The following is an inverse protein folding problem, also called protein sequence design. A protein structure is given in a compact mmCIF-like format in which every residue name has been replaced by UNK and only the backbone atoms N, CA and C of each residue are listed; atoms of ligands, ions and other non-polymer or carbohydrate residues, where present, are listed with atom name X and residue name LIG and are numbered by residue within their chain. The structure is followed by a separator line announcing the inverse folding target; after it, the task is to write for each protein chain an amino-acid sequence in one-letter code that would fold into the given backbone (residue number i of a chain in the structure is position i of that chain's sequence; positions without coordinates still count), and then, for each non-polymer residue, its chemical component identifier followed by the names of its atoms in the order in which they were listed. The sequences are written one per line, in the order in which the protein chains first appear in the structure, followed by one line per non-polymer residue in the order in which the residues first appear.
data_IF_883094046033
#
_entry.id   IF_883094046033
#
_cell.length_a   1.000
_cell.length_b   1.000
_cell.length_c   1.000
_cell.angle_alpha   90.00
_cell.angle_beta   90.00
_cell.angle_gamma   90.00
#
_symmetry.space_group_name_H-M   'P 1'
#
loop_
_entity.id
_entity.type
_entity.pdbx_description
1 polymer ?
#
# COMPACT_ATOMS: atom_id res chain seq x y z
N UNK A 1 -4.49 -15.66 9.34
CA UNK A 1 -5.02 -14.07 8.54
C UNK A 1 -6.30 -14.52 7.81
N UNK A 2 -7.28 -13.84 7.59
CA UNK A 2 -8.17 -14.01 7.10
C UNK A 2 -8.27 -13.00 5.61
N UNK A 3 -8.40 -13.72 4.16
CA UNK A 3 -7.57 -13.21 3.18
C UNK A 3 -8.67 -13.04 2.00
N UNK A 4 -9.30 -11.72 1.28
CA UNK A 4 -9.95 -11.78 0.21
C UNK A 4 -9.13 -11.33 -0.99
N UNK A 5 -9.13 -12.00 -1.68
CA UNK A 5 -8.39 -12.20 -3.10
C UNK A 5 -9.21 -11.05 -4.50
N UNK A 6 -9.01 -10.45 -4.70
CA UNK A 6 -9.72 -9.59 -5.79
C UNK A 6 -8.96 -9.26 -7.66
N UNK A 7 -9.38 -10.37 -8.24
CA UNK A 7 -8.61 -10.91 -9.00
C UNK A 7 -9.38 -10.03 -10.36
N UNK A 8 -9.02 -8.90 -11.53
CA UNK A 8 -9.09 -8.35 -12.50
C UNK A 8 -10.90 -7.37 -11.92
N UNK A 9 -11.12 -7.14 -11.10
CA UNK A 9 -12.00 -6.73 -10.20
C UNK A 9 -12.38 -5.12 -11.33
N UNK A 10 -13.74 -5.11 -10.90
CA UNK A 10 -14.60 -4.05 -11.92
C UNK A 10 -14.34 -2.98 -10.76
N UNK A 11 -14.81 -1.71 -10.78
CA UNK A 11 -14.24 -0.46 -9.89
C UNK A 11 -15.72 -0.56 -9.06
N UNK A 12 -16.94 -1.26 -9.19
CA UNK A 12 -17.86 -1.15 -8.21
C UNK A 12 -17.76 -2.19 -7.22
N UNK A 13 -17.09 -3.24 -7.59
CA UNK A 13 -16.72 -4.29 -6.88
C UNK A 13 -15.48 -4.20 -6.12
N UNK A 14 -14.09 -3.44 -6.48
CA UNK A 14 -13.22 -2.79 -6.00
C UNK A 14 -13.43 -2.18 -4.88
N UNK A 15 -14.69 -1.08 -5.26
CA UNK A 15 -14.98 -0.11 -4.09
C UNK A 15 -15.50 -0.57 -3.31
N UNK A 16 -16.48 -1.71 -3.47
CA UNK A 16 -17.53 -2.22 -2.39
C UNK A 16 -16.54 -2.79 -1.43
N UNK A 17 -15.75 -3.43 -2.00
CA UNK A 17 -14.92 -4.61 -1.39
C UNK A 17 -14.30 -4.05 -0.49
N UNK A 18 -13.51 -3.18 -0.68
CA UNK A 18 -12.40 -2.56 0.35
C UNK A 18 -13.30 -1.66 1.44
N UNK A 19 -14.90 -0.78 0.85
CA UNK A 19 -15.53 0.30 1.99
C UNK A 19 -15.74 -1.13 3.05
N UNK A 20 -16.33 -2.32 2.31
CA UNK A 20 -16.76 -3.88 3.66
C UNK A 20 -15.68 -3.79 4.22
N UNK A 21 -14.24 -4.18 3.76
CA UNK A 21 -12.95 -4.20 4.59
C UNK A 21 -12.65 -3.41 5.26
N UNK A 22 -12.67 -2.11 5.37
CA UNK A 22 -12.56 -1.10 6.41
C UNK A 22 -13.35 -0.84 6.80
N UNK A 23 -14.28 -0.90 7.02
CA UNK A 23 -15.73 -0.22 7.76
C UNK A 23 -16.19 -1.33 8.84
N UNK A 24 -15.87 -2.66 8.40
CA UNK A 24 -16.57 -3.48 9.41
C UNK A 24 -15.14 -4.24 9.92
N UNK A 25 -14.48 -3.25 11.11
CA UNK A 25 -13.44 -3.44 11.91
C UNK A 25 -13.71 -2.96 13.10
N UNK A 26 -12.87 -3.57 14.05
CA UNK A 26 -12.92 -3.55 15.05
C UNK A 26 -11.71 -3.34 16.15
N UNK A 27 -11.50 -2.43 17.41
CA UNK A 27 -10.36 -2.04 17.50
C UNK A 27 -8.68 -3.07 17.76
N UNK A 28 -9.08 -4.36 17.61
CA UNK A 28 -8.12 -5.10 17.68
C UNK A 28 -7.64 -5.67 16.77
N UNK A 29 -8.31 -5.40 15.64
CA UNK A 29 -8.25 -5.95 13.96
C UNK A 29 -7.00 -5.30 13.56
N UNK A 30 -5.97 -5.73 12.67
CA UNK A 30 -5.37 -5.07 11.70
C UNK A 30 -5.45 -5.72 10.31
N UNK A 31 -5.18 -4.71 9.31
CA UNK A 31 -5.74 -5.31 8.26
C UNK A 31 -3.90 -4.88 7.10
N UNK A 32 -4.25 -5.39 6.28
CA UNK A 32 -2.99 -5.33 4.80
C UNK A 32 -4.03 -5.45 3.46
N UNK A 33 -3.38 -4.24 3.11
CA UNK A 33 -4.47 -4.00 1.45
C UNK A 33 -3.12 -4.23 0.71
N UNK A 34 -3.44 -5.27 -0.25
CA UNK A 34 -2.19 -5.12 -1.35
C UNK A 34 -2.91 -4.71 -2.78
N UNK A 35 -2.70 -3.98 -3.26
CA UNK A 35 -2.74 -3.15 -4.74
C UNK A 35 -2.01 -3.92 -5.98
N UNK A 36 -2.21 -4.53 -6.70
CA UNK A 36 -1.22 -4.41 -7.94
C UNK A 36 -2.03 -4.20 -9.27
N UNK A 37 -1.69 -3.54 -9.73
CA UNK A 37 -2.58 -2.60 -11.62
C UNK A 37 -1.92 -1.75 -11.70
N UNK A 38 -2.69 -0.99 -12.40
CA UNK A 38 -2.23 0.28 -13.27
C UNK A 38 -2.73 1.19 -12.27
N UNK A 39 -2.06 2.71 -12.11
CA UNK A 39 -2.39 3.77 -11.84
C UNK A 39 -2.18 5.03 -12.96
N UNK A 40 -2.76 6.08 -12.35
CA UNK A 40 -2.59 7.18 -13.14
C UNK A 40 -2.43 8.56 -12.33
N UNK A 41 -1.91 9.33 -12.70
CA UNK A 41 -2.08 10.75 -12.52
C UNK A 41 -2.44 11.40 -12.92
N UNK A 42 -3.52 12.79 -12.90
CA UNK A 42 -3.98 13.60 -13.27
C UNK A 42 -3.40 14.87 -12.71
N UNK A 43 -2.52 15.31 -13.72
CA UNK A 43 -1.30 16.48 -13.43
C UNK A 43 -2.07 17.56 -13.01
N UNK A 44 -3.20 18.25 -13.60
CA UNK A 44 -3.58 19.18 -13.34
C UNK A 44 -4.52 19.74 -11.84
N UNK A 45 -5.44 18.38 -11.57
CA UNK A 45 -5.35 18.50 -9.93
C UNK A 45 -4.33 17.92 -9.04
N UNK A 46 -3.02 17.04 -9.60
CA UNK A 46 -2.37 16.64 -8.91
C UNK A 46 -2.60 15.26 -7.80
N UNK A 47 -3.57 14.54 -8.45
CA UNK A 47 -4.51 13.67 -8.31
C UNK A 47 -4.01 12.03 -8.40
N UNK A 48 -3.62 11.32 -7.65
CA UNK A 48 -3.74 9.80 -8.27
C UNK A 48 -4.61 8.71 -7.99
N UNK A 49 -4.87 7.78 -9.17
CA UNK A 49 -5.40 7.35 -9.07
C UNK A 49 -5.24 5.17 -9.28
N UNK A 50 -6.04 4.76 -8.79
CA UNK A 50 -5.96 3.00 -9.28
C UNK A 50 -7.11 2.39 -10.37
N UNK A 51 -6.71 2.61 -11.24
CA UNK A 51 -7.29 2.08 -12.40
C UNK A 51 -8.03 0.54 -12.21
N UNK A 52 -9.60 0.17 -11.73
CA UNK A 52 -9.93 -1.08 -11.90
C UNK A 52 -10.04 -1.60 -13.28
N UNK A 53 -10.23 -2.72 -13.79
CA UNK A 53 -10.41 -3.11 -14.97
C UNK A 53 -10.86 -2.73 -16.27
N UNK A 54 -12.49 -2.01 -15.72
CA UNK A 54 -13.48 -1.29 -16.13
C UNK A 54 -12.79 0.10 -16.49
N UNK A 55 -11.77 0.59 -16.17
CA UNK A 55 -11.40 1.78 -15.90
C UNK A 55 -10.94 2.19 -17.72
N UNK A 56 -11.70 3.44 -17.94
CA UNK A 56 -11.39 3.97 -19.40
C UNK A 56 -9.92 4.83 -19.73
N UNK A 57 -9.61 4.98 -20.51
CA UNK A 57 -8.41 5.57 -21.39
C UNK A 57 -8.70 7.15 -20.67
N UNK A 58 -9.41 7.50 -20.57
CA UNK A 58 -9.51 9.10 -20.32
C UNK A 58 -10.30 9.05 -18.58
N UNK A 59 -9.64 10.21 -18.13
CA UNK A 59 -10.73 10.28 -16.71
C UNK A 59 -12.10 10.26 -16.72
N UNK A 60 -13.02 9.40 -15.77
CA UNK A 60 -14.05 9.49 -15.33
C UNK A 60 -14.32 8.75 -14.50
N UNK A 61 -15.76 8.56 -14.27
CA UNK A 61 -16.43 8.15 -13.17
C UNK A 61 -15.80 6.71 -12.25
N UNK A 62 -14.51 5.52 -13.34
CA UNK A 62 -14.40 4.89 -12.78
C UNK A 62 -12.75 4.28 -12.49
N UNK A 63 -12.46 5.69 -12.24
CA UNK A 63 -10.85 5.74 -12.10
C UNK A 63 -11.36 5.90 -10.27
N UNK A 64 -10.30 5.00 -9.31
CA UNK A 64 -10.48 5.22 -8.18
C UNK A 64 -9.46 5.98 -7.60
N UNK A 65 -9.88 7.52 -6.95
CA UNK A 65 -9.22 8.28 -6.32
C UNK A 65 -8.55 8.10 -5.32
N UNK A 66 -7.53 8.29 -5.35
CA UNK A 66 -6.37 7.90 -3.73
C UNK A 66 -7.16 8.65 -2.48
N UNK A 67 -7.56 9.33 -2.28
CA UNK A 67 -8.40 10.16 -1.56
C UNK A 67 -9.87 9.39 -0.65
N UNK A 68 -10.06 8.92 -1.55
CA UNK A 68 -11.49 8.11 -1.14
C UNK A 68 -10.58 6.91 -0.60
N UNK A 69 -9.01 6.45 -1.28
CA UNK A 69 -8.68 5.32 -0.16
C UNK A 69 -8.25 5.97 1.29
N UNK A 70 -8.24 6.95 1.07
CA UNK A 70 -7.16 7.19 2.51
C UNK A 70 -8.47 7.94 2.97
N UNK A 71 -9.57 7.99 2.68
CA UNK A 71 -10.71 8.71 4.05
C UNK A 71 -11.05 7.43 4.26
N UNK A 72 -11.52 6.31 3.57
CA UNK A 72 -12.02 4.99 4.33
C UNK A 72 -10.86 4.10 5.32
N UNK A 73 -9.33 4.31 5.23
CA UNK A 73 -8.48 4.02 5.85
C UNK A 73 -8.64 4.82 7.39
N UNK A 74 -8.87 5.90 6.94
CA UNK A 74 -8.26 6.76 8.14
C UNK A 74 -9.51 6.61 8.62
N UNK A 75 -11.07 6.28 8.19
CA UNK A 75 -11.93 6.52 8.84
C UNK A 75 -12.87 5.37 9.87
N UNK A 76 -11.80 4.07 9.76
CA UNK A 76 -11.70 2.60 9.94
C UNK A 76 -11.27 2.80 11.32
N UNK A 77 -11.96 1.55 12.23
CA UNK A 77 -11.67 1.11 13.68
C UNK A 77 -10.76 0.69 13.64
N UNK A 78 -9.87 -0.49 12.85
CA UNK A 78 -9.12 -1.46 12.80
C UNK A 78 -7.55 -0.33 13.65
N UNK A 79 -6.78 -1.22 14.44
CA UNK A 79 -5.46 -0.63 15.19
C UNK A 79 -4.73 -0.41 14.00
N UNK A 80 -4.23 -1.38 12.88
CA UNK A 80 -3.17 -1.09 12.42
C UNK A 80 -3.84 -1.07 10.95
N UNK A 81 -3.09 -0.58 9.77
CA UNK A 81 -3.43 -0.43 8.71
C UNK A 81 -2.40 -0.06 7.74
N UNK A 82 -1.57 -1.48 6.95
CA UNK A 82 -0.52 -0.95 6.06
C UNK A 82 -1.62 -1.42 4.85
N UNK A 83 -1.46 -0.49 3.75
CA UNK A 83 -1.53 -0.11 2.74
C UNK A 83 -0.45 -0.44 1.41
N UNK A 84 -0.41 -1.40 0.93
CA UNK A 84 0.89 -1.86 -0.08
C UNK A 84 0.37 -1.52 -1.41
N UNK A 85 0.43 -0.53 -2.30
CA UNK A 85 0.61 -0.13 -3.47
C UNK A 85 1.34 -0.09 -4.96
N UNK A 86 1.58 -1.29 -5.58
CA UNK A 86 2.45 -1.91 -6.58
C UNK A 86 1.75 -1.48 -7.74
N UNK A 87 2.04 0.11 -8.12
CA UNK A 87 1.43 0.49 -9.14
C UNK A 87 2.28 2.05 -9.63
N UNK A 88 2.36 1.86 -10.63
CA UNK A 88 2.38 3.78 -11.19
C UNK A 88 1.66 4.86 -10.14
N UNK A 89 2.48 5.67 -10.23
CA UNK A 89 1.88 7.30 -9.61
C UNK A 89 1.60 6.89 -8.23
N UNK A 90 1.35 5.67 -7.22
CA UNK A 90 1.40 5.59 -6.41
C UNK A 90 1.64 6.20 -5.23
N UNK A 91 3.19 7.01 -5.48
CA UNK A 91 3.29 7.89 -4.93
C UNK A 91 2.51 8.49 -3.59
N UNK A 92 1.76 9.54 -4.59
CA UNK A 92 0.97 10.24 -4.46
C UNK A 92 -0.15 9.78 -3.22
N UNK A 93 -0.46 8.59 -2.78
CA UNK A 93 -1.33 7.63 -1.97
C UNK A 93 -0.15 8.89 -0.34
N UNK A 94 0.97 8.93 -0.59
CA UNK A 94 1.90 9.22 0.70
C UNK A 94 1.56 10.99 0.57
N UNK A 95 1.60 11.93 0.13
CA UNK A 95 0.77 13.10 -0.22
C UNK A 95 -0.04 13.72 1.19
N UNK A 96 0.82 14.29 2.11
CA UNK A 96 0.33 14.66 3.46
C UNK A 96 0.66 13.62 4.47
N UNK A 97 0.99 12.67 4.44
CA UNK A 97 1.67 11.89 5.51
C UNK A 97 2.93 11.77 5.84
N UNK A 98 3.12 13.21 6.53
CA UNK A 98 4.44 13.73 7.00
C UNK A 98 5.33 11.89 7.73
N UNK A 99 6.04 11.30 6.50
CA UNK A 99 7.07 10.43 6.99
C UNK A 99 7.85 10.85 7.72
N UNK A 100 8.29 11.42 9.19
CA UNK A 100 9.94 11.15 9.13
C UNK A 100 10.82 10.08 9.45
N UNK A 101 12.08 9.95 8.93
CA UNK A 101 13.11 8.62 8.64
C UNK A 101 13.44 8.96 9.99
N UNK A 102 13.03 8.23 11.14
CA UNK A 102 12.92 8.22 12.67
C UNK A 102 13.92 7.24 12.62
N UNK A 103 15.57 7.53 13.19
CA UNK A 103 16.74 6.37 13.25
C UNK A 103 15.96 5.91 14.03
N UNK A 104 17.43 4.36 13.57
CA UNK A 104 16.83 3.07 13.76
C UNK A 104 16.68 2.54 15.38
N UNK A 105 15.08 2.97 15.69
CA UNK A 105 15.28 2.41 17.11
C UNK A 105 15.03 0.89 17.19
N UNK A 106 16.42 0.42 18.55
CA UNK A 106 16.44 -1.14 18.82
C UNK A 106 15.68 -1.19 19.20
N UNK A 107 14.58 -2.62 18.62
CA UNK A 107 13.30 -3.23 18.98
C UNK A 107 13.74 -3.78 20.36
N UNK A 108 13.18 -3.45 21.14
CA UNK A 108 13.42 -4.20 23.09
C UNK A 108 11.50 -3.97 23.00
N UNK A 109 11.51 -5.10 24.44
CA UNK A 109 10.15 -5.41 24.48
C UNK A 109 9.10 -4.73 24.98
N UNK A 110 9.50 -3.33 25.58
CA UNK A 110 9.05 -1.85 25.82
C UNK A 110 8.48 -1.08 24.71
N UNK A 111 9.41 -1.07 23.74
CA UNK A 111 9.41 0.09 22.22
C UNK A 111 8.09 -1.10 21.34
N UNK A 112 8.30 -2.02 21.46
CA UNK A 112 7.00 -3.37 20.84
C UNK A 112 5.97 -3.03 21.57
N UNK A 113 5.57 -3.08 23.07
CA UNK A 113 4.27 -3.29 23.56
C UNK A 113 3.73 -1.58 23.67
N UNK A 114 4.86 -0.44 23.23
CA UNK A 114 4.19 0.70 22.84
C UNK A 114 3.97 1.23 21.73
N UNK A 115 4.62 0.23 20.17
CA UNK A 115 4.08 0.37 19.17
C UNK A 115 2.40 -0.23 19.20
N UNK A 116 2.07 -1.23 19.50
CA UNK A 116 1.32 -2.03 19.90
C UNK A 116 -0.39 -1.18 20.44
N UNK A 117 0.23 -0.31 21.21
CA UNK A 117 -0.74 0.72 21.81
C UNK A 117 -1.19 1.79 20.79
N UNK A 118 -0.26 1.74 19.82
CA UNK A 118 -1.08 3.19 18.85
C UNK A 118 -1.92 2.57 17.80
N UNK A 119 -2.29 2.88 17.39
CA UNK A 119 -3.15 3.44 15.84
C UNK A 119 -2.27 3.66 14.87
N UNK A 120 -2.04 2.91 13.69
CA UNK A 120 -1.21 2.96 12.83
C UNK A 120 -1.84 2.77 11.49
N UNK A 121 -1.62 3.83 10.53
CA UNK A 121 -2.02 4.08 8.85
C UNK A 121 -0.35 4.48 8.67
N UNK A 122 -0.39 2.61 7.11
CA UNK A 122 1.18 3.05 6.72
C UNK A 122 0.67 2.53 5.31
N UNK A 123 1.59 3.42 4.35
CA UNK A 123 1.66 2.92 2.93
C UNK A 123 2.69 2.59 2.24
N UNK A 124 3.24 2.05 1.93
CA UNK A 124 3.97 1.53 1.15
C UNK A 124 3.47 1.59 -0.28
N UNK A 125 4.71 2.29 -1.00
CA UNK A 125 4.36 2.51 -2.62
C UNK A 125 5.63 1.93 -3.53
N UNK A 126 5.56 0.99 -4.51
CA UNK A 126 6.76 0.74 -5.14
C UNK A 126 7.16 2.33 -6.83
N UNK A 127 6.33 2.99 -6.74
CA UNK A 127 6.33 4.25 -7.31
C UNK A 127 6.52 5.45 -7.01
N UNK A 128 7.45 6.58 -7.29
CA UNK A 128 6.73 7.40 -7.38
C UNK A 128 5.59 8.24 -7.52
N UNK A 129 6.20 9.52 -8.43
CA UNK A 129 5.20 9.90 -9.52
C UNK A 129 5.36 9.48 -10.96
N UNK A 130 6.45 8.92 -10.58
CA UNK A 130 7.15 8.68 -12.26
C UNK A 130 6.25 6.91 -12.17
N UNK A 131 6.71 6.65 -13.49
CA UNK A 131 5.94 5.10 -14.09
C UNK A 131 7.18 4.19 -13.45
N UNK A 132 6.67 2.94 -12.99
CA UNK A 132 7.33 2.03 -12.57
C UNK A 132 7.74 1.12 -13.00
N UNK A 133 8.72 0.11 -13.54
CA UNK A 133 8.60 -0.88 -14.69
C UNK A 133 8.54 -1.85 -14.18
N UNK A 134 7.22 -2.00 -15.46
CA UNK A 134 7.14 -3.84 -15.24
C UNK A 134 7.99 -4.68 -15.00
N UNK A 135 7.50 -6.30 -14.99
CA UNK A 135 8.62 -6.95 -15.16
C UNK A 135 9.92 -7.14 -16.01
N UNK A 136 11.11 -7.33 -16.12
CA UNK A 136 11.99 -7.96 -16.75
C UNK A 136 11.75 -9.41 -17.21
N UNK A 137 10.62 -10.05 -17.58
CA UNK A 137 10.36 -11.20 -17.62
C UNK A 137 9.92 -12.03 -16.60
N UNK A 138 9.82 -11.55 -15.38
CA UNK A 138 9.10 -12.95 -14.16
C UNK A 138 7.91 -12.52 -14.14
N UNK A 139 7.10 -13.20 -13.07
CA UNK A 139 5.64 -13.68 -12.66
C UNK A 139 5.06 -12.09 -12.16
N UNK A 140 6.36 -11.43 -11.31
CA UNK A 140 5.92 -10.69 -10.38
C UNK A 140 6.81 -9.18 -10.92
N UNK A 141 5.90 -7.88 -10.30
CA UNK A 141 7.29 -7.05 -10.06
C UNK A 141 8.34 -7.10 -9.48
N UNK A 142 9.51 -6.41 -9.59
CA UNK A 142 11.05 -6.19 -8.97
C UNK A 142 10.23 -5.89 -7.35
N UNK A 143 9.81 -4.85 -7.13
CA UNK A 143 8.68 -4.58 -6.13
C UNK A 143 8.55 -5.60 -5.33
N UNK A 144 7.48 -6.35 -5.81
CA UNK A 144 6.51 -7.51 -5.34
C UNK A 144 7.34 -8.81 -5.08
N UNK A 145 8.76 -9.23 -5.94
CA UNK A 145 9.61 -10.84 -5.58
C UNK A 145 10.60 -9.79 -4.73
N UNK A 146 11.06 -8.88 -4.58
CA UNK A 146 11.70 -8.30 -2.95
C UNK A 146 10.83 -8.12 -1.82
N UNK A 147 9.57 -8.16 -2.00
CA UNK A 147 8.65 -7.89 -0.97
C UNK A 147 8.26 -9.30 -0.13
N UNK A 148 8.27 -10.19 -1.71
CA UNK A 148 7.62 -11.63 -0.96
C UNK A 148 9.35 -12.51 -0.29
N UNK A 149 10.51 -12.50 -1.08
CA UNK A 149 11.70 -12.24 -0.62
C UNK A 149 11.86 -12.25 0.76
N UNK A 150 11.90 -10.81 1.13
CA UNK A 150 11.72 -10.46 2.52
C UNK A 150 11.10 -10.81 3.18
N UNK A 151 9.92 -11.04 2.78
CA UNK A 151 8.67 -11.48 4.00
C UNK A 151 9.47 -13.12 4.17
N UNK A 152 9.25 -13.94 3.31
CA UNK A 152 9.68 -15.51 3.53
C UNK A 152 10.84 -15.30 4.03
N UNK A 153 12.18 -15.04 4.00
CA UNK A 153 13.38 -15.09 5.04
C UNK A 153 13.48 -14.50 6.53
N UNK A 154 12.13 -13.36 6.74
CA UNK A 154 12.00 -13.17 7.74
C UNK A 154 11.72 -13.77 9.02
N UNK A 155 12.44 -14.02 9.90
CA UNK A 155 11.94 -15.06 10.73
C UNK A 155 11.98 -14.39 12.36
N UNK A 156 12.10 -12.80 12.17
CA UNK A 156 11.88 -12.18 12.91
C UNK A 156 10.62 -10.87 13.36
N UNK A 157 10.45 -10.19 14.60
CA UNK A 157 9.91 -8.82 14.27
C UNK A 157 10.43 -8.24 13.52
N UNK A 158 9.82 -7.51 12.55
CA UNK A 158 10.38 -6.56 11.94
C UNK A 158 9.29 -5.11 11.60
N UNK A 159 10.41 -4.11 12.06
CA UNK A 159 10.05 -2.61 11.86
C UNK A 159 9.22 -2.26 10.69
N UNK A 160 8.26 -1.76 9.98
CA UNK A 160 7.58 -1.53 8.92
C UNK A 160 8.64 -0.90 7.55
N UNK A 161 8.92 0.55 8.55
CA UNK A 161 10.08 1.03 7.66
C UNK A 161 11.54 0.04 7.21
N UNK A 162 12.07 -0.88 8.26
CA UNK A 162 12.72 -1.96 7.90
C UNK A 162 12.65 -2.56 6.41
N UNK A 163 11.32 -3.34 6.76
CA UNK A 163 11.08 -3.77 5.50
C UNK A 163 11.08 -2.97 4.27
N UNK A 164 10.55 -1.87 4.69
CA UNK A 164 10.42 -0.82 3.32
C UNK A 164 11.39 -0.72 2.68
N UNK A 165 12.46 -0.29 3.79
CA UNK A 165 13.80 0.15 3.28
C UNK A 165 14.72 -0.74 2.56
N UNK A 166 14.28 -1.94 3.08
CA UNK A 166 15.31 -3.42 2.46
C UNK A 166 14.78 -3.66 0.93
N UNK A 167 13.16 -3.80 0.89
CA UNK A 167 12.58 -3.82 -0.43
C UNK A 167 13.06 -2.55 -0.90
N UNK A 168 12.86 -1.23 -0.77
CA UNK A 168 13.44 -0.11 -1.42
C UNK A 168 14.58 0.23 -2.38
N UNK A 169 16.07 -0.33 -1.13
CA UNK A 169 17.35 -0.26 -1.69
C UNK A 169 17.68 -1.71 -3.02
N UNK A 170 16.57 -2.42 -2.78
CA UNK A 170 16.36 -3.54 -3.39
C UNK A 170 16.15 -3.12 -5.17
N UNK A 171 14.98 -2.23 -5.15
CA UNK A 171 14.65 -1.63 -6.12
C UNK A 171 15.28 -0.86 -6.93
N UNK A 172 16.11 0.10 -5.96
CA UNK A 172 16.74 0.79 -6.92
C UNK A 172 18.15 0.57 -7.48
N UNK A 173 18.81 -0.52 -6.68
CA UNK A 173 19.42 -1.22 -7.57
C UNK A 173 19.42 -1.84 -8.39
N UNK A 174 18.25 -2.09 -8.81
CA UNK A 174 18.23 -3.27 -10.12
C UNK A 174 16.92 -2.78 -11.02
N UNK A 175 16.29 -1.29 -10.67
CA UNK A 175 15.60 -0.61 -11.77
C UNK A 175 16.18 0.65 -12.52
#
# INVERSE_FOLDING_TARGET
FETKLLLNSKYDQTVNEIIKFTKNRERSDNLLIYYAGHGELEKDENRGYWLPVDAGATQDAKWLANDRIKNWIKSSKAKHIIVIADSCFSGMLMRGTGGQDKSIEKLTKASLEKYQLKKTRIVFTSGGVEPVMDSDGGDHSLFADQLIRTLRNNNKVMLSYALFREVKNYVEEYS
#
